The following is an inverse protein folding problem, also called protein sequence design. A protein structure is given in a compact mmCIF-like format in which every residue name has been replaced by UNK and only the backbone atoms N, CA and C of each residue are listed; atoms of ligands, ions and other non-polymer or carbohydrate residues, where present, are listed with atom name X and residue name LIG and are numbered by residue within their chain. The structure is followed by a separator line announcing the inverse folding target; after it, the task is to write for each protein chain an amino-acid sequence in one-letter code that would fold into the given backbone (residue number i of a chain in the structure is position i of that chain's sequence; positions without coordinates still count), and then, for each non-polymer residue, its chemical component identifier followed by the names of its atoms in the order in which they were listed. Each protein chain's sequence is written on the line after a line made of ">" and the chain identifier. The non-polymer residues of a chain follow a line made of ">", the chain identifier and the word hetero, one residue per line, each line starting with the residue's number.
data_IF_845534141722
#
_entry.id   IF_845534141722
#
_cell.length_a   1.000
_cell.length_b   1.000
_cell.length_c   1.000
_cell.angle_alpha   90.00
_cell.angle_beta   90.00
_cell.angle_gamma   90.00
#
_symmetry.space_group_name_H-M   'P 1'
#
loop_
_entity.id
_entity.type
_entity.pdbx_description
1 polymer ?
#
# COMPACT_ATOMS: atom_id res chain seq x y z
N UNK A 1 16.11 2.74 15.24
CA UNK A 1 14.80 3.74 14.33
C UNK A 1 15.31 3.86 13.18
N UNK A 2 14.82 3.42 11.94
CA UNK A 2 15.28 3.56 10.79
C UNK A 2 14.59 5.26 10.47
N UNK A 3 15.31 6.26 10.11
CA UNK A 3 14.63 7.50 9.43
C UNK A 3 14.06 6.78 8.02
N UNK A 4 12.34 6.57 8.35
CA UNK A 4 11.91 6.53 6.75
C UNK A 4 12.01 8.22 5.98
N UNK A 5 13.22 8.44 5.40
CA UNK A 5 13.53 9.54 5.01
C UNK A 5 12.18 9.64 3.75
N UNK A 6 10.98 10.24 3.64
CA UNK A 6 9.87 10.89 3.12
C UNK A 6 10.19 11.33 1.77
N UNK A 7 9.29 11.84 0.69
CA UNK A 7 9.77 12.40 -0.35
C UNK A 7 10.23 13.41 -0.21
N UNK A 8 11.09 13.26 -1.30
CA UNK A 8 11.50 15.14 -1.21
C UNK A 8 11.98 15.62 -2.78
N UNK A 9 11.73 16.44 -2.88
CA UNK A 9 12.17 17.40 -4.51
C UNK A 9 13.21 18.13 -4.22
N UNK A 10 14.02 19.08 -5.18
CA UNK A 10 14.85 19.98 -5.31
C UNK A 10 15.09 20.46 -6.82
N UNK A 11 14.43 21.95 -7.00
CA UNK A 11 14.50 22.08 -8.56
C UNK A 11 16.04 23.50 -8.31
N UNK A 12 17.03 23.26 -9.00
CA UNK A 12 17.79 24.29 -9.31
C UNK A 12 17.05 24.33 -10.65
N UNK A 13 16.61 25.69 -10.73
CA UNK A 13 15.88 26.45 -11.61
C UNK A 13 17.42 27.28 -12.41
N UNK A 14 18.57 27.48 -11.83
CA UNK A 14 19.63 27.97 -12.65
C UNK A 14 20.47 26.91 -13.70
N UNK A 15 19.93 26.07 -13.61
CA UNK A 15 20.95 24.61 -14.41
C UNK A 15 19.49 23.96 -14.96
N UNK A 16 18.39 24.47 -14.83
CA UNK A 16 17.01 22.92 -15.58
C UNK A 16 17.45 21.80 -14.85
N UNK A 17 17.35 21.62 -13.70
CA UNK A 17 17.65 20.21 -13.13
C UNK A 17 17.00 20.05 -11.84
N UNK A 18 16.22 18.90 -11.81
CA UNK A 18 15.56 18.47 -10.57
C UNK A 18 15.99 17.31 -10.00
N UNK A 19 16.51 17.24 -8.55
CA UNK A 19 16.91 16.13 -7.88
C UNK A 19 15.68 16.06 -6.93
N UNK A 20 15.34 14.50 -6.63
CA UNK A 20 14.25 14.11 -6.04
C UNK A 20 14.75 12.86 -5.20
N UNK A 21 14.19 12.50 -4.31
CA UNK A 21 14.77 11.42 -3.65
C UNK A 21 13.25 10.67 -2.34
N UNK A 22 13.48 9.49 -2.03
CA UNK A 22 12.57 8.86 -1.49
C UNK A 22 12.96 7.18 -0.88
N UNK A 23 13.09 7.19 0.11
CA UNK A 23 13.29 5.56 0.77
C UNK A 23 11.89 4.88 0.85
N UNK A 24 12.47 3.72 -0.03
CA UNK A 24 10.96 2.55 0.13
C UNK A 24 11.21 1.21 0.95
N UNK A 25 10.44 0.87 1.87
CA UNK A 25 10.57 -0.16 2.70
C UNK A 25 10.14 -1.90 1.45
N UNK A 26 10.60 -1.79 0.61
CA UNK A 26 10.67 -3.05 -0.35
C UNK A 26 11.85 -2.97 -1.12
N UNK A 27 12.25 -3.91 -1.66
CA UNK A 27 13.61 -4.66 -2.58
C UNK A 27 13.59 -3.59 -4.04
N UNK A 28 14.53 -3.39 -4.50
CA UNK A 28 14.32 -2.49 -5.82
C UNK A 28 13.85 -3.07 -7.33
N UNK A 29 13.67 -4.06 -6.98
CA UNK A 29 13.22 -5.11 -8.15
C UNK A 29 11.86 -5.00 -7.89
N UNK A 30 10.79 -4.34 -7.04
CA UNK A 30 9.50 -4.09 -6.41
C UNK A 30 9.40 -2.46 -7.28
N UNK A 31 10.60 -1.87 -6.80
CA UNK A 31 10.06 -0.28 -7.18
C UNK A 31 10.22 -0.22 -8.80
N UNK A 32 11.40 -1.15 -9.15
CA UNK A 32 11.58 -1.07 -11.00
C UNK A 32 10.21 -1.49 -11.38
N UNK A 33 10.24 -2.58 -11.40
CA UNK A 33 8.41 -3.01 -11.48
C UNK A 33 7.36 -2.00 -11.27
N UNK A 34 7.39 -1.37 -10.09
CA UNK A 34 6.34 -0.49 -10.35
C UNK A 34 6.45 1.08 -10.87
N UNK A 35 7.85 1.26 -11.85
CA UNK A 35 8.06 2.09 -12.57
C UNK A 35 8.18 1.61 -14.30
N UNK A 36 8.18 -0.08 -14.31
CA UNK A 36 7.56 -0.18 -15.81
C UNK A 36 6.64 -0.51 -16.30
N UNK A 37 5.98 -1.39 -15.24
CA UNK A 37 4.83 -2.01 -15.85
C UNK A 37 3.57 -1.45 -15.96
N UNK A 38 3.25 -1.95 -17.22
CA UNK A 38 1.47 -1.75 -17.62
C UNK A 38 0.39 -1.59 -16.63
N UNK A 39 0.96 -2.77 -15.81
CA UNK A 39 -0.34 -3.30 -14.73
C UNK A 39 -0.09 -2.63 -13.65
N UNK A 40 0.98 -2.03 -13.47
CA UNK A 40 1.17 -1.04 -12.24
C UNK A 40 0.91 0.51 -12.25
N UNK A 41 1.24 1.09 -13.33
CA UNK A 41 1.39 2.63 -13.00
C UNK A 41 0.14 3.10 -12.74
N UNK A 42 -1.08 2.64 -13.54
CA UNK A 42 -2.20 3.21 -13.29
C UNK A 42 -3.10 3.53 -11.93
N UNK A 43 -2.03 2.13 -11.35
CA UNK A 43 -2.57 1.93 -9.48
C UNK A 43 -2.40 2.78 -9.14
N UNK A 44 -1.02 3.70 -8.92
CA UNK A 44 -0.05 4.18 -8.13
C UNK A 44 0.47 5.73 -8.53
N UNK A 45 0.10 6.12 -9.65
CA UNK A 45 0.46 7.58 -10.29
C UNK A 45 -0.73 8.33 -10.48
N UNK A 46 -1.31 8.85 -9.43
CA UNK A 46 -2.37 10.28 -8.98
C UNK A 46 -3.25 9.27 -8.24
N UNK A 47 -3.91 10.60 -8.05
CA UNK A 47 -5.16 10.72 -6.97
C UNK A 47 -6.38 11.25 -7.40
N UNK A 48 -7.70 10.64 -6.99
CA UNK A 48 -8.96 11.37 -7.46
C UNK A 48 -9.21 12.65 -7.26
N UNK A 49 -8.44 13.42 -6.10
CA UNK A 49 -8.38 14.84 -5.61
C UNK A 49 -7.82 15.57 -6.58
N UNK A 50 -6.74 14.91 -7.32
CA UNK A 50 -5.90 15.65 -8.55
C UNK A 50 -5.97 15.23 -10.01
N UNK A 51 -5.39 14.33 -10.20
CA UNK A 51 -5.42 13.92 -11.62
C UNK A 51 -5.08 11.97 -11.14
N UNK A 52 -5.52 12.07 -12.32
CA UNK A 52 -5.14 9.67 -12.44
C UNK A 52 -4.57 9.39 -13.49
N UNK A 53 -3.48 9.12 -13.19
CA UNK A 53 -3.30 7.79 -15.03
C UNK A 53 -4.60 6.79 -14.67
N UNK A 54 -4.89 6.27 -15.91
CA UNK A 54 -5.80 5.66 -16.64
C UNK A 54 -5.50 4.33 -17.07
N UNK A 55 -4.46 4.68 -17.99
CA UNK A 55 -3.61 3.85 -18.86
C UNK A 55 -2.24 4.19 -18.97
N UNK A 56 -1.35 3.19 -19.28
CA UNK A 56 -0.39 2.96 -19.24
C UNK A 56 0.46 2.00 -20.65
N UNK A 57 1.04 1.90 -21.19
CA UNK A 57 2.11 1.36 -22.22
C UNK A 57 2.83 1.66 -22.78
N UNK A 58 3.85 0.80 -22.57
CA UNK A 58 5.46 0.76 -22.49
C UNK A 58 6.51 -0.35 -23.19
N UNK A 59 7.12 -0.41 -24.45
CA UNK A 59 7.70 -1.05 -24.94
C UNK A 59 9.62 -0.85 -24.29
N UNK A 60 9.31 -1.58 -22.76
CA UNK A 60 10.41 -1.39 -21.86
C UNK A 60 11.81 -2.29 -22.35
N UNK A 61 12.50 -1.63 -23.13
CA UNK A 61 13.69 -1.63 -23.53
C UNK A 61 14.22 -0.66 -24.20
N UNK A 62 15.97 -0.68 -24.49
CA UNK A 62 16.51 0.90 -25.35
C UNK A 62 15.73 1.43 -26.47
N UNK A 63 15.39 2.55 -26.73
CA UNK A 63 14.62 2.85 -27.58
C UNK A 63 13.23 2.48 -28.08
N UNK A 64 12.57 1.69 -27.08
CA UNK A 64 11.36 1.45 -26.94
C UNK A 64 10.34 2.51 -26.79
N UNK A 65 9.14 2.45 -26.82
CA UNK A 65 8.15 4.00 -26.67
C UNK A 65 7.70 3.58 -25.12
N UNK A 66 7.31 4.54 -24.76
CA UNK A 66 6.23 4.88 -23.68
C UNK A 66 4.93 6.30 -23.35
N UNK A 67 4.01 5.75 -23.16
CA UNK A 67 3.04 6.32 -22.92
C UNK A 67 1.73 6.17 -21.93
N UNK A 68 2.05 7.12 -21.29
CA UNK A 68 0.80 7.67 -20.14
C UNK A 68 -0.80 8.41 -20.06
N UNK A 69 -1.33 8.29 -19.99
CA UNK A 69 -2.54 8.46 -20.54
C UNK A 69 -3.17 9.11 -19.29
N UNK A 70 -4.09 10.06 -18.35
CA UNK A 70 -5.05 10.00 -17.34
C UNK A 70 -6.03 11.29 -17.54
N UNK A 71 -6.66 11.36 -16.16
CA UNK A 71 -7.67 12.32 -16.19
C UNK A 71 -7.31 13.29 -14.88
N UNK A 72 -7.72 14.28 -15.36
CA UNK A 72 -7.75 15.51 -14.21
C UNK A 72 -8.96 15.26 -13.29
N UNK A 73 -8.92 16.59 -12.60
CA UNK A 73 -10.45 16.11 -11.36
C UNK A 73 -11.63 17.25 -12.68
N UNK A 74 -11.03 18.08 -13.60
CA UNK A 74 -11.63 18.58 -13.98
C UNK A 74 -12.68 17.79 -15.43
N UNK A 75 -12.16 16.39 -15.39
CA UNK A 75 -12.61 15.40 -16.27
C UNK A 75 -11.91 15.67 -17.93
N UNK A 76 -10.45 16.49 -18.04
CA UNK A 76 -10.03 17.03 -19.29
C UNK A 76 -8.56 15.49 -19.10
N UNK A 77 -8.68 14.92 -20.46
CA UNK A 77 -7.60 14.02 -20.41
C UNK A 77 -6.24 14.53 -20.68
N UNK A 78 -5.45 14.25 -20.52
CA UNK A 78 -3.71 14.55 -20.32
C UNK A 78 -3.17 13.07 -20.86
N UNK A 79 -1.79 13.75 -21.62
CA UNK A 79 -1.41 12.44 -22.03
C UNK A 79 0.43 13.24 -21.79
N UNK A 80 1.13 12.20 -21.21
CA UNK A 80 2.58 12.24 -20.91
C UNK A 80 3.20 11.02 -21.95
N UNK A 81 4.51 11.36 -22.65
CA UNK A 81 5.14 10.24 -23.69
C UNK A 81 6.71 10.33 -23.69
N UNK A 82 7.21 9.28 -23.78
CA UNK A 82 8.66 9.44 -24.33
C UNK A 82 9.03 7.60 -24.98
N UNK A 83 10.71 7.66 -24.78
CA UNK A 83 10.93 6.53 -24.91
C UNK A 83 12.05 6.30 -24.49
N UNK A 84 12.31 5.24 -23.87
CA UNK A 84 13.67 4.38 -23.18
C UNK A 84 14.82 5.00 -23.50
N UNK A 85 15.73 5.59 -23.02
CA UNK A 85 17.29 5.50 -23.32
C UNK A 85 18.34 4.47 -22.77
N UNK A 86 17.71 3.91 -21.67
CA UNK A 86 18.50 2.87 -20.93
C UNK A 86 17.60 2.34 -20.11
N UNK A 87 17.85 0.78 -19.94
CA UNK A 87 16.96 0.35 -19.21
C UNK A 87 17.99 -1.08 -18.50
N UNK A 88 18.30 -0.58 -17.31
CA UNK A 88 19.16 -1.73 -16.67
C UNK A 88 18.21 -2.46 -15.77
N UNK A 89 17.44 -2.76 -15.39
CA UNK A 89 16.81 -3.89 -14.17
C UNK A 89 17.80 -4.42 -13.13
N UNK A 90 17.26 -4.18 -11.54
CA UNK A 90 16.32 -3.26 -11.55
C UNK A 90 17.15 -1.67 -11.09
N UNK A 91 18.31 -1.47 -11.54
CA UNK A 91 19.15 -0.33 -10.52
C UNK A 91 18.98 0.86 -11.62
N UNK A 92 18.71 1.01 -12.61
CA UNK A 92 18.88 2.46 -13.48
C UNK A 92 17.40 2.33 -14.47
N UNK A 93 17.10 3.39 -14.82
CA UNK A 93 15.94 3.56 -15.23
C UNK A 93 16.23 5.02 -16.35
N UNK A 94 16.17 5.28 -17.82
CA UNK A 94 16.30 6.51 -18.26
C UNK A 94 15.62 6.53 -19.31
N UNK A 95 14.64 7.80 -19.43
CA UNK A 95 13.64 7.88 -20.23
C UNK A 95 13.65 9.34 -20.59
N UNK A 96 13.17 9.64 -21.85
CA UNK A 96 12.94 10.71 -22.24
C UNK A 96 11.11 11.39 -21.87
N UNK A 97 10.89 12.45 -21.60
CA UNK A 97 9.68 13.02 -21.46
C UNK A 97 9.14 14.19 -22.18
N UNK A 98 8.37 14.24 -22.70
CA UNK A 98 7.43 14.97 -23.72
C UNK A 98 5.82 15.12 -22.88
N UNK A 99 5.73 16.42 -22.18
CA UNK A 99 4.39 16.59 -21.99
C UNK A 99 3.66 17.57 -22.36
N UNK A 100 2.49 17.35 -22.63
CA UNK A 100 1.85 18.89 -23.84
C UNK A 100 1.72 20.24 -22.98
N UNK A 101 1.78 20.25 -21.84
CA UNK A 101 2.10 21.45 -20.96
C UNK A 101 3.39 22.30 -21.08
N UNK A 102 4.57 21.73 -21.75
CA UNK A 102 6.00 22.01 -22.05
C UNK A 102 6.03 22.63 -23.58
N UNK A 103 5.34 22.51 -24.17
CA UNK A 103 5.27 22.55 -25.67
C UNK A 103 5.89 21.44 -26.16
N UNK A 104 6.77 22.05 -27.23
CA UNK A 104 8.01 20.77 -27.89
C UNK A 104 8.97 21.05 -27.29
N UNK A 105 8.90 20.78 -25.36
CA UNK A 105 10.38 20.53 -24.95
C UNK A 105 10.55 18.40 -24.58
N UNK A 106 11.78 18.32 -24.97
CA UNK A 106 11.90 17.22 -24.39
C UNK A 106 12.69 17.05 -23.64
N UNK A 107 12.40 16.17 -22.50
CA UNK A 107 13.59 16.61 -21.45
C UNK A 107 14.01 14.73 -20.75
N UNK A 108 14.85 14.70 -19.84
CA UNK A 108 15.28 13.56 -19.38
C UNK A 108 15.00 13.36 -18.05
N UNK A 109 15.01 11.72 -18.26
CA UNK A 109 14.58 11.25 -16.46
C UNK A 109 15.66 10.48 -16.20
N UNK A 110 15.94 10.27 -15.49
CA UNK A 110 16.88 8.57 -14.68
C UNK A 110 16.32 8.88 -13.20
N UNK A 111 15.94 7.14 -13.20
CA UNK A 111 15.91 6.86 -12.18
C UNK A 111 17.24 5.90 -11.75
N UNK A 112 17.43 6.10 -10.35
CA UNK A 112 18.77 5.45 -9.84
C UNK A 112 18.32 4.91 -8.52
N UNK A 113 17.78 3.41 -8.60
CA UNK A 113 17.68 2.33 -7.36
C UNK A 113 18.74 1.71 -6.70
N UNK A 114 18.74 1.82 -5.28
CA UNK A 114 20.25 1.63 -4.67
C UNK A 114 19.73 0.77 -3.60
N UNK A 115 19.90 -0.73 -3.16
CA UNK A 115 19.22 -1.00 -2.12
C UNK A 115 20.14 -0.36 -0.76
N UNK A 116 19.21 -0.57 0.64
CA UNK A 116 19.83 0.18 1.58
C UNK A 116 19.23 -0.86 2.46
N UNK A 117 19.85 -0.22 3.95
CA UNK A 117 19.21 -1.12 4.70
C UNK A 117 17.50 -1.20 4.74
N UNK A 118 17.55 0.27 4.98
CA UNK A 118 15.57 0.71 5.05
C UNK A 118 14.86 0.09 3.52
N UNK A 119 15.74 -0.57 2.83
CA UNK A 119 14.79 -1.09 1.15
C UNK A 119 15.55 -0.28 0.40
N UNK A 120 14.55 0.32 -0.32
CA UNK A 120 15.20 0.89 -1.68
C UNK A 120 15.47 2.57 -1.23
N UNK A 121 16.52 3.06 -1.60
CA UNK A 121 16.68 4.40 -2.02
C UNK A 121 16.83 4.80 -3.50
N UNK A 122 15.65 5.57 -3.49
CA UNK A 122 15.29 5.89 -5.24
C UNK A 122 16.12 7.32 -4.99
N UNK A 123 16.60 7.87 -6.34
CA UNK A 123 17.29 8.92 -6.71
C UNK A 123 16.55 9.16 -7.89
N UNK A 124 15.93 10.26 -8.21
CA UNK A 124 15.35 11.24 -9.82
C UNK A 124 15.95 12.71 -9.66
N UNK A 125 16.99 12.12 -11.27
CA UNK A 125 17.36 13.07 -11.54
C UNK A 125 16.29 14.06 -12.47
N UNK A 126 15.85 14.78 -13.55
CA UNK A 126 14.98 15.43 -14.53
C UNK A 126 15.83 16.33 -15.02
N UNK A 127 16.39 16.52 -16.23
CA UNK A 127 16.93 17.45 -16.75
C UNK A 127 16.52 17.94 -18.16
N UNK A 128 17.26 19.18 -18.23
CA UNK A 128 16.71 19.40 -19.91
C UNK A 128 15.81 20.83 -20.19
N UNK A 129 15.71 21.51 -19.08
CA UNK A 129 14.33 22.27 -18.75
C UNK A 129 15.46 23.58 -19.24
N UNK A 130 16.68 23.69 -19.74
CA UNK A 130 17.57 25.24 -19.77
C UNK A 130 17.03 26.67 -19.17
N UNK A 131 16.54 27.50 -19.93
CA UNK A 131 16.14 28.91 -19.33
C UNK A 131 14.73 28.47 -19.14
N UNK A 132 13.85 27.56 -18.88
CA UNK A 132 12.69 27.35 -18.37
C UNK A 132 12.29 27.16 -16.97
N UNK A 133 12.49 28.08 -16.70
CA UNK A 133 12.86 28.11 -14.84
C UNK A 133 11.21 27.74 -14.46
N UNK A 134 10.45 28.19 -14.72
CA UNK A 134 9.11 27.96 -13.96
C UNK A 134 8.69 26.65 -14.56
N UNK A 135 8.60 25.76 -15.80
CA UNK A 135 8.48 24.56 -15.91
C UNK A 135 9.62 23.55 -14.95
N UNK A 136 10.83 24.22 -14.70
CA UNK A 136 11.72 23.52 -13.35
C UNK A 136 11.35 23.42 -12.41
N UNK A 137 10.28 24.22 -11.93
CA UNK A 137 9.80 24.74 -10.94
C UNK A 137 8.80 23.73 -10.29
N UNK A 138 7.37 23.86 -11.06
CA UNK A 138 6.25 23.51 -11.55
C UNK A 138 6.83 21.61 -11.67
N UNK A 139 7.46 21.65 -12.19
CA UNK A 139 7.68 19.62 -12.33
C UNK A 139 8.54 19.09 -10.89
N UNK A 140 9.30 20.42 -10.12
CA UNK A 140 9.59 20.10 -8.94
C UNK A 140 8.85 19.80 -7.57
N UNK A 141 8.11 20.70 -8.11
CA UNK A 141 6.62 20.31 -6.72
C UNK A 141 6.08 19.20 -7.09
N UNK A 142 5.61 18.76 -8.73
CA UNK A 142 5.18 17.65 -9.07
C UNK A 142 5.39 16.02 -8.84
N UNK A 143 7.13 16.01 -8.74
CA UNK A 143 8.31 15.03 -8.40
C UNK A 143 8.24 14.66 -6.99
N UNK A 144 8.03 15.83 -5.81
CA UNK A 144 7.92 15.05 -4.62
C UNK A 144 6.26 14.57 -3.91
N UNK A 145 5.27 14.69 -4.33
CA UNK A 145 4.31 14.10 -4.75
C UNK A 145 4.13 12.78 -5.84
N UNK A 146 4.68 12.49 -6.44
CA UNK A 146 4.75 11.68 -7.51
C UNK A 146 5.53 10.48 -6.78
N UNK A 147 6.59 10.74 -6.21
CA UNK A 147 7.19 10.22 -5.14
C UNK A 147 6.40 9.41 -4.10
N UNK A 148 5.61 10.56 -3.41
CA UNK A 148 4.77 9.90 -2.16
C UNK A 148 3.50 9.01 -2.64
N UNK A 149 2.92 9.54 -3.58
CA UNK A 149 1.98 8.63 -3.93
C UNK A 149 2.70 6.77 -4.22
N UNK A 150 4.00 6.99 -5.41
CA UNK A 150 4.49 5.57 -5.29
C UNK A 150 5.20 4.77 -4.08
N UNK A 151 5.70 5.86 -3.18
CA UNK A 151 5.64 5.06 -1.63
C UNK A 151 4.65 4.36 -0.85
N UNK A 152 3.65 5.18 -1.02
CA UNK A 152 2.74 4.70 -0.18
C UNK A 152 1.47 3.36 -1.38
N UNK A 153 1.78 3.15 -2.44
CA UNK A 153 1.43 2.44 -3.36
C UNK A 153 2.27 0.93 -2.89
N UNK A 154 3.75 0.95 -2.99
CA UNK A 154 4.88 0.19 -2.39
C UNK A 154 4.83 -0.05 -0.77
N UNK A 155 4.16 0.82 -0.19
CA UNK A 155 4.16 0.36 1.56
C UNK A 155 3.07 -0.53 1.77
N UNK A 156 1.59 -0.17 0.98
CA UNK A 156 0.52 -0.84 1.06
C UNK A 156 0.84 -2.06 0.67
N UNK A 157 1.59 -2.29 -1.02
CA UNK A 157 1.68 -3.59 -1.60
C UNK A 157 2.84 -4.67 -0.97
N UNK A 158 3.15 -4.32 0.02
CA UNK A 158 3.98 -5.73 0.92
C UNK A 158 2.85 -6.93 1.31
N UNK A 159 2.23 -7.22 0.10
CA UNK A 159 1.78 -8.77 0.07
C UNK A 159 0.00 -8.69 0.79
N UNK A 160 -0.36 -7.57 1.15
CA UNK A 160 -2.08 -7.49 1.13
C UNK A 160 -3.02 -7.62 0.27
N UNK A 161 -3.92 -9.02 -0.16
CA UNK A 161 -4.77 -9.27 -0.60
C UNK A 161 -5.65 -8.16 -0.44
N UNK A 162 -6.81 -7.71 -0.96
CA UNK A 162 -7.62 -6.75 -0.20
C UNK A 162 -8.28 -7.60 1.14
N UNK A 163 -7.71 -6.42 1.80
CA UNK A 163 -8.42 -7.51 3.50
C UNK A 163 -10.07 -7.24 3.77
N UNK A 164 -10.48 -8.61 3.71
CA UNK A 164 -11.54 -8.83 3.82
C UNK A 164 -12.17 -8.32 5.38
N UNK A 165 -13.35 -7.93 5.73
CA UNK A 165 -13.39 -7.97 6.99
C UNK A 165 -14.39 -9.18 7.78
N UNK A 166 -14.04 -9.77 8.62
CA UNK A 166 -15.12 -11.05 9.03
C UNK A 166 -15.63 -10.84 10.56
N UNK A 167 -16.63 -11.13 10.50
CA UNK A 167 -17.19 -11.25 11.99
C UNK A 167 -17.40 -12.79 12.47
N UNK A 168 -16.27 -12.71 13.55
CA UNK A 168 -16.10 -13.93 13.90
C UNK A 168 -16.91 -13.95 15.18
N UNK A 169 -17.73 -15.32 15.73
CA UNK A 169 -18.59 -15.58 16.55
C UNK A 169 -17.81 -16.66 17.35
N UNK A 170 -17.70 -16.56 18.84
CA UNK A 170 -17.33 -17.71 19.66
C UNK A 170 -18.22 -17.76 20.27
N UNK A 171 -19.21 -18.96 20.20
CA UNK A 171 -20.08 -20.06 20.92
C UNK A 171 -19.18 -20.66 22.24
N UNK A 172 -19.77 -20.33 23.19
CA UNK A 172 -19.62 -21.38 24.37
C UNK A 172 -19.89 -22.62 24.27
N UNK A 173 -19.63 -23.19 25.08
CA UNK A 173 -20.03 -24.85 25.25
C UNK A 173 -21.09 -25.24 25.72
N UNK A 174 -21.84 -24.00 26.51
CA UNK A 174 -23.00 -23.88 26.82
C UNK A 174 -23.96 -22.72 27.05
N UNK A 175 -25.34 -23.14 27.26
CA UNK A 175 -25.90 -21.48 27.04
C UNK A 175 -25.37 -19.92 28.23
N UNK A 176 -25.53 -21.01 29.13
CA UNK A 176 -25.24 -20.12 30.69
C UNK A 176 -23.86 -19.75 30.92
N UNK A 177 -22.78 -20.67 30.15
CA UNK A 177 -21.62 -20.40 30.51
C UNK A 177 -20.71 -19.25 31.00
N UNK A 178 -21.51 -18.35 30.26
CA UNK A 178 -20.75 -16.68 30.96
C UNK A 178 -21.16 -16.45 32.29
N UNK A 179 -22.48 -17.09 33.22
CA UNK A 179 -22.92 -17.23 33.89
C UNK A 179 -22.63 -18.48 34.94
N UNK A 180 -22.04 -19.34 35.02
CA UNK A 180 -21.53 -20.39 35.34
C UNK A 180 -19.98 -21.12 35.20
N UNK A 181 -19.36 -20.18 35.14
CA UNK A 181 -18.02 -20.01 35.25
C UNK A 181 -16.85 -20.57 36.34
N UNK A 182 -16.19 -21.92 36.29
CA UNK A 182 -15.82 -22.38 37.08
C UNK A 182 -14.63 -21.76 37.26
N UNK A 183 -13.73 -21.85 38.31
CA UNK A 183 -12.29 -21.02 38.41
C UNK A 183 -11.41 -21.09 37.18
N UNK A 184 -11.12 -22.55 36.63
CA UNK A 184 -10.80 -22.74 35.33
C UNK A 184 -11.16 -22.43 34.42
N UNK A 185 -12.34 -22.55 34.18
CA UNK A 185 -12.88 -21.40 32.98
C UNK A 185 -12.64 -19.96 32.78
N UNK A 186 -12.86 -19.08 34.09
CA UNK A 186 -12.10 -18.27 33.92
C UNK A 186 -11.13 -17.72 34.05
N UNK A 187 -9.89 -18.75 34.33
CA UNK A 187 -8.81 -18.39 33.93
C UNK A 187 -8.52 -18.38 32.11
N UNK A 188 -9.26 -19.64 31.79
CA UNK A 188 -9.05 -19.79 30.15
C UNK A 188 -9.46 -18.31 29.72
N UNK A 189 -10.63 -17.95 30.14
CA UNK A 189 -11.31 -16.55 29.40
C UNK A 189 -10.11 -15.35 29.62
N UNK A 190 -9.32 -15.38 30.62
CA UNK A 190 -8.49 -14.55 31.04
C UNK A 190 -7.65 -14.86 29.67
N UNK A 191 -6.71 -16.04 29.15
CA UNK A 191 -5.90 -16.26 28.74
C UNK A 191 -6.56 -16.17 26.81
N UNK A 192 -8.31 -16.12 26.84
CA UNK A 192 -8.61 -15.77 25.75
C UNK A 192 -8.13 -14.51 25.25
N UNK A 193 -8.69 -13.39 26.24
CA UNK A 193 -8.98 -11.90 25.92
C UNK A 193 -7.35 -10.94 26.29
N UNK A 194 -6.35 -12.13 26.68
CA UNK A 194 -4.87 -11.71 26.45
C UNK A 194 -4.38 -12.10 25.18
N UNK A 195 -4.77 -13.32 24.76
CA UNK A 195 -4.37 -13.67 23.32
C UNK A 195 -5.10 -12.33 22.21
N UNK A 196 -6.40 -12.22 22.19
CA UNK A 196 -7.27 -10.93 21.18
C UNK A 196 -6.77 -9.88 21.24
N UNK A 197 -6.16 -9.32 22.91
CA UNK A 197 -5.89 -8.41 22.98
C UNK A 197 -4.51 -7.74 22.28
N UNK A 198 -3.25 -8.98 22.39
CA UNK A 198 -2.40 -9.39 21.37
C UNK A 198 -2.60 -8.86 19.94
N UNK A 199 -3.56 -9.89 19.37
CA UNK A 199 -4.03 -9.37 17.95
C UNK A 199 -4.70 -8.35 17.97
N UNK A 200 -5.52 -7.62 18.49
CA UNK A 200 -5.74 -6.17 18.81
C UNK A 200 -4.57 -5.26 18.29
N UNK A 201 -3.53 -5.53 19.34
CA UNK A 201 -2.01 -4.48 19.19
C UNK A 201 -0.99 -5.30 17.30
N UNK A 202 -1.50 -6.54 17.03
CA UNK A 202 -0.66 -6.84 15.72
C UNK A 202 -1.56 -6.12 14.57
N UNK A 203 -3.03 -5.90 14.73
CA UNK A 203 -4.40 -4.66 14.02
C UNK A 203 -4.85 -5.54 12.95
N UNK A 204 -4.77 -6.87 13.10
CA UNK A 204 -5.54 -8.40 12.71
C UNK A 204 -6.57 -8.28 13.42
N UNK A 205 -6.85 -8.37 14.70
CA UNK A 205 -8.07 -7.97 15.34
C UNK A 205 -8.90 -6.33 14.98
N UNK A 206 -9.83 -6.34 14.97
CA UNK A 206 -10.52 -4.32 14.86
C UNK A 206 -10.66 -4.18 15.84
N UNK A 207 -11.81 -5.45 16.59
CA UNK A 207 -12.42 -5.16 18.02
C UNK A 207 -13.23 -6.72 18.76
N UNK A 208 -13.10 -6.79 19.56
CA UNK A 208 -14.16 -8.02 20.47
C UNK A 208 -14.39 -7.68 21.62
N UNK A 209 -15.33 -8.31 22.30
CA UNK A 209 -15.94 -8.68 23.17
C UNK A 209 -17.20 -9.59 23.73
N UNK A 210 -17.62 -9.45 24.43
CA UNK A 210 -18.67 -10.02 25.01
C UNK A 210 -19.64 -9.67 24.34
N UNK A 211 -21.07 -10.57 23.67
CA UNK A 211 -22.03 -9.74 23.65
C UNK A 211 -23.19 -10.35 24.13
N UNK A 212 -24.09 -9.98 25.14
CA UNK A 212 -24.86 -10.21 25.94
C UNK A 212 -26.60 -10.46 25.34
N UNK A 213 -26.34 -11.32 24.24
CA UNK A 213 -27.48 -11.63 23.36
C UNK A 213 -28.56 -12.65 24.39
N UNK A 214 -29.68 -12.30 24.64
CA UNK A 214 -30.58 -12.54 24.98
C UNK A 214 -31.22 -14.67 25.07
N UNK A 215 -30.62 -14.61 24.17
CA UNK A 215 -30.81 -16.59 23.59
C UNK A 215 -29.40 -16.58 24.40
N UNK A 216 -28.39 -16.53 25.39
CA UNK A 216 -27.12 -16.83 25.60
C UNK A 216 -26.01 -15.85 25.00
N UNK A 217 -25.50 -15.69 26.20
CA UNK A 217 -24.05 -14.54 25.88
C UNK A 217 -22.96 -15.79 24.84
N UNK A 218 -22.52 -14.68 23.65
CA UNK A 218 -21.14 -15.45 23.16
C UNK A 218 -20.25 -13.82 22.90
N UNK A 219 -19.18 -14.55 22.26
CA UNK A 219 -18.01 -13.60 22.11
C UNK A 219 -18.04 -12.96 20.95
N UNK A 220 -17.83 -11.78 20.36
CA UNK A 220 -17.69 -11.10 19.33
C UNK A 220 -16.30 -10.51 18.82
N UNK A 221 -15.91 -11.21 17.34
CA UNK A 221 -14.57 -10.40 16.65
C UNK A 221 -15.02 -9.85 15.71
N UNK A 222 -14.42 -9.11 15.41
CA UNK A 222 -13.94 -8.35 13.95
C UNK A 222 -12.67 -8.38 13.40
N UNK A 223 -12.57 -9.00 12.60
CA UNK A 223 -11.39 -9.53 12.31
C UNK A 223 -10.88 -9.03 10.52
N UNK A 224 -9.56 -8.10 10.62
CA UNK A 224 -9.50 -8.23 9.05
C UNK A 224 -8.56 -8.98 8.88
N UNK A 225 -8.34 -9.48 7.61
CA UNK A 225 -7.88 -10.71 6.91
C UNK A 225 -7.65 -10.61 5.50
N UNK A 226 -6.69 -11.14 4.73
CA UNK A 226 -6.78 -11.05 3.71
C UNK A 226 -7.35 -12.12 2.97
N UNK A 227 -8.07 -13.51 3.85
CA UNK A 227 -8.32 -14.08 3.20
C UNK A 227 -9.29 -15.25 4.28
N UNK A 228 -10.03 -15.85 3.94
CA UNK A 228 -10.97 -17.37 5.07
C UNK A 228 -9.60 -17.85 6.42
N UNK A 229 -8.88 -18.44 5.39
CA UNK A 229 -7.59 -19.48 5.84
C UNK A 229 -6.98 -18.73 6.67
N UNK A 230 -6.84 -17.52 6.80
CA UNK A 230 -6.02 -16.23 7.82
C UNK A 230 -6.60 -16.09 8.81
N UNK A 231 -8.24 -16.58 9.04
CA UNK A 231 -9.14 -15.94 10.15
C UNK A 231 -9.06 -17.32 10.88
N UNK A 232 -9.21 -18.60 10.20
CA UNK A 232 -9.63 -20.27 10.74
C UNK A 232 -7.74 -20.20 10.93
N UNK A 233 -7.23 -19.56 11.25
CA UNK A 233 -5.48 -19.35 11.89
C UNK A 233 -5.57 -19.09 12.97
N UNK A 234 -6.15 -17.91 13.28
CA UNK A 234 -6.48 -16.81 14.10
C UNK A 234 -6.93 -17.68 15.22
N UNK A 235 -8.53 -18.36 14.74
CA UNK A 235 -9.45 -18.80 15.29
C UNK A 235 -8.49 -20.10 16.01
N UNK A 236 -8.32 -20.78 15.54
CA UNK A 236 -7.85 -22.19 15.59
C UNK A 236 -6.90 -22.16 16.57
N UNK A 237 -5.69 -21.01 16.84
CA UNK A 237 -4.90 -20.50 18.01
C UNK A 237 -5.70 -20.05 19.23
N UNK A 238 -6.66 -19.69 19.25
CA UNK A 238 -7.41 -19.24 20.44
C UNK A 238 -6.71 -20.42 21.71
N UNK A 239 -7.02 -19.75 22.41
CA UNK A 239 -6.88 -20.27 23.69
C UNK A 239 -8.10 -21.28 24.13
N UNK A 240 -9.21 -20.61 23.82
CA UNK A 240 -11.09 -21.40 24.01
C UNK A 240 -10.90 -22.36 23.11
N UNK A 241 -10.08 -22.47 21.89
CA UNK A 241 -10.19 -23.85 21.17
C UNK A 241 -9.79 -24.82 21.48
N UNK A 242 -8.21 -24.26 21.77
CA UNK A 242 -7.16 -25.25 22.03
C UNK A 242 -7.60 -26.10 23.11
N UNK A 243 -8.20 -25.60 23.96
CA UNK A 243 -8.63 -26.19 25.42
C UNK A 243 -9.53 -27.67 24.79
N UNK A 244 -10.08 -27.63 23.72
CA UNK A 244 -10.84 -28.88 23.44
C UNK A 244 -12.19 -28.84 24.26
N UNK A 245 -12.44 -27.87 24.95
CA UNK A 245 -13.66 -27.87 25.92
C UNK A 245 -14.87 -26.95 25.24
N UNK A 246 -15.52 -27.52 23.75
CA UNK A 246 -16.42 -27.22 22.70
C UNK A 246 -16.64 -25.86 22.77
N UNK A 247 -15.66 -25.49 22.94
CA UNK A 247 -15.77 -23.43 22.14
C UNK A 247 -15.54 -23.99 20.84
N UNK A 248 -16.10 -23.28 19.98
CA UNK A 248 -16.37 -23.27 18.74
C UNK A 248 -16.56 -21.27 17.87
N UNK A 249 -15.89 -21.44 16.89
CA UNK A 249 -16.28 -20.22 16.21
C UNK A 249 -17.02 -20.49 14.80
N UNK A 250 -17.52 -19.50 14.61
CA UNK A 250 -18.64 -19.20 13.35
C UNK A 250 -17.77 -17.90 12.58
N UNK A 251 -17.02 -18.21 11.03
CA UNK A 251 -16.25 -17.28 10.29
C UNK A 251 -17.37 -16.72 9.44
N UNK A 252 -17.74 -15.67 9.62
CA UNK A 252 -18.78 -14.89 8.56
C UNK A 252 -18.18 -14.02 7.59
N UNK A 253 -17.78 -13.90 6.47
CA UNK A 253 -17.45 -12.62 5.62
C UNK A 253 -18.23 -11.78 5.85
N UNK A 254 -18.14 -10.56 5.99
CA UNK A 254 -19.12 -9.01 5.95
C UNK A 254 -19.04 -8.91 4.29
N UNK A 255 -19.60 -9.19 4.18
CA UNK A 255 -20.50 -8.42 2.45
C UNK A 255 -20.16 -6.71 2.37
N UNK A 256 -19.95 -5.84 2.98
CA UNK A 256 -19.69 -4.82 3.34
C UNK A 256 -19.32 -4.34 4.89
N UNK A 257 -18.01 -3.59 4.83
CA UNK A 257 -17.79 -3.08 6.56
C UNK A 257 -17.56 -1.57 6.49
N UNK A 258 -18.43 -0.13 7.11
CA UNK A 258 -17.48 1.06 7.48
C UNK A 258 -17.17 1.22 8.43
N UNK A 259 -16.27 1.44 8.72
CA UNK A 259 -15.25 1.25 9.48
C UNK A 259 -15.16 3.09 10.08
#
# INVERSE_FOLDING_TARGET
>A
MAINDGPRAIADVSVGTILATVTIAVPPERVFRALTADDQIPLWWGSDELYRTTKHTADVRPGGAWRSEGKGVDGREFHVQGEYLKVEPPHLLVLTWKAPWDGDNVTTVTYTLEAVEAGTRLTLRHEGFGAREGACRDHGFGWERVLGWLATFLSDGVGSKPQRVFHCRLIPPRPDFAFTLTDAEKALMKQHSDYLRGKLGEGGVILFGPVADPAGPWGLGIVRANDEAAVRALTDADPTVRSGLGFRYEILPMMTAVM
#
